data_IF_781922855124
#
_entry.id   IF_781922855124
#
_cell.length_a   1.000
_cell.length_b   1.000
_cell.length_c   1.000
_cell.angle_alpha   90.00
_cell.angle_beta   90.00
_cell.angle_gamma   90.00
#
_symmetry.space_group_name_H-M   'P 1'
#
loop_
_entity.id
_entity.type
_entity.pdbx_description
1 polymer ?
#
# COMPACT_ATOMS: atom_id res chain seq x y z
N UNK A 1 16.85 29.63 -11.40
CA UNK A 1 15.42 30.19 -11.45
C UNK A 1 14.79 29.77 -10.24
N UNK A 2 14.27 29.57 -9.33
CA UNK A 2 13.38 29.43 -8.31
C UNK A 2 12.49 29.77 -9.00
N UNK A 3 11.22 29.37 -9.90
CA UNK A 3 10.24 29.12 -9.90
C UNK A 3 9.22 29.43 -8.47
N UNK A 4 9.18 30.78 -7.89
CA UNK A 4 8.07 31.43 -6.96
C UNK A 4 7.22 31.38 -7.76
N UNK A 5 5.87 30.73 -7.66
CA UNK A 5 4.65 30.26 -7.56
C UNK A 5 3.67 31.17 -6.64
N UNK A 6 3.61 32.80 -6.96
CA UNK A 6 2.79 33.49 -6.41
C UNK A 6 1.68 33.32 -5.31
N UNK A 7 1.36 32.56 -4.39
CA UNK A 7 0.52 32.50 -3.40
C UNK A 7 -0.24 30.94 -3.52
N UNK A 8 0.10 30.26 -4.16
CA UNK A 8 -0.38 28.46 -4.15
C UNK A 8 0.22 27.63 -3.06
N UNK A 9 -0.67 27.67 -1.98
CA UNK A 9 -0.28 26.71 -1.09
C UNK A 9 -0.20 24.92 -1.83
N UNK A 10 1.46 25.08 -1.53
CA UNK A 10 1.61 23.73 -2.38
C UNK A 10 0.76 22.48 -1.83
N UNK A 11 0.59 22.31 -0.72
CA UNK A 11 -0.20 21.49 -0.13
C UNK A 11 -1.98 21.63 -0.01
N UNK A 12 -2.25 22.26 -0.68
CA UNK A 12 -3.55 22.50 -0.32
C UNK A 12 -4.51 21.41 -0.49
N UNK A 13 -5.64 21.23 0.10
CA UNK A 13 -6.29 20.09 -0.31
C UNK A 13 -7.62 21.09 -1.03
N UNK A 14 -7.88 19.84 -2.24
CA UNK A 14 -9.67 20.22 -2.44
C UNK A 14 -10.74 19.50 -1.69
N UNK A 15 -11.60 19.35 -1.69
CA UNK A 15 -13.22 18.91 -0.53
C UNK A 15 -12.98 17.37 -0.48
N UNK A 16 -12.13 16.87 -1.04
CA UNK A 16 -11.94 15.58 -0.70
C UNK A 16 -10.55 15.01 -0.38
N UNK A 17 -9.94 16.24 0.51
CA UNK A 17 -8.72 16.08 0.77
C UNK A 17 -7.69 15.64 -0.22
N UNK A 18 -7.51 16.03 -0.86
CA UNK A 18 -6.28 15.66 -2.13
C UNK A 18 -5.86 16.73 -2.61
N UNK A 19 -4.86 16.82 -2.18
CA UNK A 19 -3.06 17.71 -2.75
C UNK A 19 -3.23 17.80 -4.13
N UNK A 20 -2.64 18.98 -4.73
CA UNK A 20 -2.10 18.55 -6.10
C UNK A 20 -1.46 17.64 -6.56
N UNK A 21 -0.53 16.99 -5.59
CA UNK A 21 0.04 15.98 -5.95
C UNK A 21 -0.37 14.53 -5.70
N UNK A 22 -1.52 14.58 -4.95
CA UNK A 22 -2.37 12.99 -4.76
C UNK A 22 -3.16 13.10 -6.36
N UNK A 23 -3.97 14.45 -6.84
CA UNK A 23 -4.93 14.77 -7.99
C UNK A 23 -3.62 14.22 -8.96
N UNK A 24 -2.40 14.36 -9.25
CA UNK A 24 -1.87 14.01 -10.52
C UNK A 24 -0.80 12.85 -10.69
N UNK A 25 -1.01 12.45 -9.17
CA UNK A 25 -0.61 10.72 -9.12
C UNK A 25 -1.86 9.89 -9.58
N UNK A 26 -2.87 10.54 -9.42
CA UNK A 26 -4.38 9.84 -9.79
C UNK A 26 -4.76 10.13 -11.41
N UNK A 27 -4.50 11.32 -11.70
CA UNK A 27 -4.36 11.51 -13.39
C UNK A 27 -3.31 10.83 -13.87
N UNK A 28 -2.28 10.25 -13.08
CA UNK A 28 -0.77 9.84 -14.45
C UNK A 28 -0.98 8.63 -15.09
N UNK A 29 -2.62 7.96 -15.25
CA UNK A 29 -2.92 6.89 -16.42
C UNK A 29 -3.01 7.58 -17.75
N UNK A 30 -3.50 9.13 -17.79
CA UNK A 30 -3.92 9.70 -18.85
C UNK A 30 -2.14 9.91 -19.73
N UNK A 31 -1.27 10.74 -18.82
CA UNK A 31 -0.40 11.55 -19.04
C UNK A 31 0.38 10.49 -19.09
N UNK A 32 1.48 9.87 -19.47
CA UNK A 32 2.48 9.23 -19.74
C UNK A 32 3.92 9.81 -18.94
N UNK A 33 3.74 11.14 -18.77
CA UNK A 33 5.04 11.91 -18.36
C UNK A 33 4.76 12.80 -16.60
N UNK A 34 5.33 12.06 -15.67
CA UNK A 34 5.76 12.31 -14.43
C UNK A 34 6.10 13.69 -13.96
N UNK A 35 6.29 14.44 -15.05
CA UNK A 35 6.81 15.85 -14.96
C UNK A 35 6.47 16.78 -13.75
N UNK A 36 4.77 16.78 -14.12
CA UNK A 36 3.86 17.45 -12.97
C UNK A 36 4.39 17.04 -11.51
N UNK A 37 4.45 15.65 -11.20
CA UNK A 37 5.10 14.75 -10.20
C UNK A 37 6.33 15.40 -9.92
N UNK A 38 6.95 15.19 -10.59
CA UNK A 38 8.69 15.81 -9.75
C UNK A 38 8.73 16.96 -9.72
N UNK A 39 7.84 18.30 -10.43
CA UNK A 39 7.90 19.71 -10.27
C UNK A 39 7.57 19.74 -8.53
N UNK A 40 6.25 19.17 -8.35
CA UNK A 40 5.72 19.11 -7.12
C UNK A 40 6.53 18.90 -5.83
N UNK A 41 7.19 17.61 -6.33
CA UNK A 41 8.00 17.04 -5.17
C UNK A 41 9.50 18.06 -4.85
N UNK A 42 9.81 18.78 -5.83
CA UNK A 42 11.22 19.52 -6.36
C UNK A 42 10.63 20.46 -5.26
N UNK A 43 9.50 20.72 -5.80
CA UNK A 43 9.23 22.38 -4.98
C UNK A 43 8.54 22.08 -3.22
N UNK A 44 9.23 20.83 -2.92
CA UNK A 44 8.60 20.37 -1.52
C UNK A 44 7.13 20.13 -1.05
N UNK A 45 6.44 19.40 -2.28
CA UNK A 45 4.72 19.07 -1.50
C UNK A 45 4.71 17.53 -0.94
N UNK A 46 4.19 17.56 0.05
CA UNK A 46 4.04 16.45 0.88
C UNK A 46 3.68 14.89 0.32
N UNK A 47 4.40 14.15 0.33
CA UNK A 47 4.66 12.98 -0.46
C UNK A 47 3.30 11.94 0.49
N UNK A 48 3.23 12.03 1.61
CA UNK A 48 2.45 11.53 2.41
C UNK A 48 1.10 12.26 3.11
N UNK A 49 0.87 13.05 2.68
CA UNK A 49 -0.61 13.81 3.24
C UNK A 49 -1.66 12.39 2.40
N UNK A 50 -2.73 12.52 3.24
CA UNK A 50 -4.07 11.50 2.90
C UNK A 50 -4.67 11.95 2.68
N UNK A 51 -5.48 11.92 1.75
CA UNK A 51 -6.87 11.93 1.00
C UNK A 51 -8.26 11.50 2.14
N UNK A 52 -9.35 11.63 1.85
CA UNK A 52 -9.99 11.40 2.43
C UNK A 52 -10.69 10.29 3.15
N UNK A 53 -9.94 9.09 2.63
CA UNK A 53 -10.18 7.79 2.62
C UNK A 53 -8.68 6.94 3.34
N UNK A 54 -8.27 8.14 4.00
CA UNK A 54 -6.98 7.54 4.13
C UNK A 54 -5.64 7.33 3.60
N UNK A 55 -5.46 7.70 2.03
CA UNK A 55 -4.82 6.80 1.20
C UNK A 55 -4.12 8.23 0.92
N UNK A 56 -2.82 7.42 0.74
CA UNK A 56 -1.60 8.44 0.48
C UNK A 56 -1.57 8.10 -0.87
N UNK A 57 -0.52 8.90 -2.01
CA UNK A 57 -0.15 8.98 -3.17
C UNK A 57 0.33 7.40 -3.49
N UNK A 58 1.19 6.85 -3.19
CA UNK A 58 1.36 5.93 -3.41
C UNK A 58 0.27 4.76 -3.48
N UNK A 59 -0.77 4.89 -2.25
CA UNK A 59 -1.80 3.89 -2.81
C UNK A 59 -2.25 4.03 -4.19
N UNK A 60 -2.80 5.41 -4.73
CA UNK A 60 -3.31 5.36 -6.21
C UNK A 60 -2.06 4.98 -7.25
N UNK A 61 -0.60 5.30 -7.07
CA UNK A 61 0.41 4.61 -7.72
C UNK A 61 0.26 2.98 -8.54
N UNK A 62 0.40 2.55 -6.97
CA UNK A 62 0.23 0.86 -6.67
C UNK A 62 -1.20 0.55 -7.23
N UNK A 63 -2.45 1.04 -7.14
CA UNK A 63 -3.66 0.42 -7.50
C UNK A 63 -3.45 0.10 -9.49
N UNK A 64 -2.71 1.46 -9.61
CA UNK A 64 -2.59 1.56 -11.36
C UNK A 64 -1.40 0.84 -12.02
N UNK A 65 -0.31 0.10 -11.30
CA UNK A 65 0.61 -0.58 -11.26
C UNK A 65 1.84 0.48 -11.91
N UNK A 66 1.62 1.94 -11.92
CA UNK A 66 2.53 2.59 -12.35
C UNK A 66 3.92 2.38 -11.86
N UNK A 67 4.68 1.48 -11.80
CA UNK A 67 6.17 1.12 -11.88
C UNK A 67 7.03 2.07 -11.31
N UNK A 68 7.29 3.17 -12.18
CA UNK A 68 7.91 4.28 -12.00
C UNK A 68 7.59 5.48 -11.41
N UNK A 69 6.27 5.55 -11.45
CA UNK A 69 5.34 6.47 -10.42
C UNK A 69 5.84 6.23 -8.93
N UNK A 70 6.09 4.88 -8.48
CA UNK A 70 6.11 3.98 -7.48
C UNK A 70 7.55 4.65 -7.05
N UNK A 71 8.43 4.43 -8.05
CA UNK A 71 10.05 5.01 -7.44
C UNK A 71 10.76 6.33 -7.17
N UNK A 72 9.44 6.85 -8.18
CA UNK A 72 9.66 8.45 -8.19
C UNK A 72 8.97 8.79 -6.51
N UNK A 73 7.91 8.47 -6.26
CA UNK A 73 7.51 8.61 -4.65
C UNK A 73 8.38 8.25 -3.34
N UNK A 74 8.63 6.87 -3.65
CA UNK A 74 9.97 6.22 -2.79
C UNK A 74 11.01 7.01 -2.69
N UNK A 75 11.46 7.56 -3.79
CA UNK A 75 13.06 8.22 -3.61
C UNK A 75 12.25 9.67 -3.01
N UNK A 76 10.87 10.23 -2.93
CA UNK A 76 10.66 11.26 -2.42
C UNK A 76 10.26 11.09 -0.75
N UNK A 77 10.45 9.77 -0.58
CA UNK A 77 9.92 9.62 0.88
C UNK A 77 8.76 9.18 1.39
N UNK A 78 8.09 8.52 0.41
CA UNK A 78 6.93 7.89 0.80
C UNK A 78 6.73 6.87 1.80
N UNK A 79 5.65 6.80 2.56
CA UNK A 79 5.81 5.77 3.39
C UNK A 79 4.94 4.80 3.23
N UNK A 80 5.57 3.51 2.75
CA UNK A 80 5.20 2.11 1.74
C UNK A 80 4.05 0.99 3.13
N UNK A 81 3.81 1.13 4.15
CA UNK A 81 3.06 0.70 4.96
C UNK A 81 1.90 1.50 6.05
N UNK A 82 1.85 2.89 4.86
CA UNK A 82 0.74 3.31 5.10
C UNK A 82 -0.53 2.58 4.59
N UNK A 83 -1.73 2.84 5.66
CA UNK A 83 -3.06 2.03 5.84
C UNK A 83 -4.10 2.74 5.95
N UNK A 84 -4.95 2.84 4.68
CA UNK A 84 -5.97 3.38 4.76
C UNK A 84 -7.20 3.33 5.38
N UNK A 85 -8.52 3.79 5.84
CA UNK A 85 -9.56 3.73 6.42
C UNK A 85 -10.18 2.46 6.32
N UNK A 86 -9.69 1.36 5.07
CA UNK A 86 -10.31 0.01 5.19
C UNK A 86 -9.13 -1.10 5.58
N UNK A 87 -8.24 -0.89 6.04
CA UNK A 87 -6.43 -1.50 6.65
C UNK A 87 -5.76 -1.95 5.19
N UNK A 88 -5.99 -1.28 4.33
CA UNK A 88 -5.35 -1.58 2.59
C UNK A 88 -3.99 -0.64 2.85
N UNK A 89 -3.06 -1.26 2.51
CA UNK A 89 -1.90 -0.57 2.45
C UNK A 89 -1.75 -0.84 0.89
N UNK A 90 -0.44 0.24 0.51
CA UNK A 90 0.02 0.26 -1.21
C UNK A 90 0.23 -1.35 -1.86
N UNK A 91 0.82 -2.10 -0.91
CA UNK A 91 1.20 -3.08 -2.02
C UNK A 91 -0.16 -4.09 -2.23
N UNK A 92 -1.33 -4.12 -0.79
CA UNK A 92 -2.42 -4.30 -0.73
C UNK A 92 -3.30 -4.00 -2.16
N UNK A 93 -3.41 -2.89 -2.29
CA UNK A 93 -4.17 -2.39 -3.61
C UNK A 93 -3.59 -2.68 -5.06
N UNK A 94 -2.08 -2.94 -4.75
CA UNK A 94 -1.39 -3.59 -6.16
C UNK A 94 -2.07 -4.98 -6.48
N UNK A 95 -2.16 -5.53 -5.42
CA UNK A 95 -2.32 -7.14 -5.61
C UNK A 95 -3.50 -7.65 -5.22
N UNK A 96 -4.60 -6.28 -4.81
CA UNK A 96 -6.38 -6.55 -4.89
C UNK A 96 -7.15 -6.52 -6.16
N UNK A 97 -6.32 -5.24 -6.60
CA UNK A 97 -7.15 -5.10 -8.44
C UNK A 97 -7.22 -6.21 -9.46
N UNK A 98 -6.71 -7.55 -8.80
CA UNK A 98 -6.99 -9.13 -9.49
C UNK A 98 -8.34 -9.28 -9.44
N UNK A 99 -9.54 -8.55 -10.86
CA UNK A 99 -10.90 -8.71 -10.87
C UNK A 99 -11.02 -9.51 -12.02
N UNK A 100 -10.50 -10.26 -12.20
CA UNK A 100 -10.79 -10.84 -13.62
C UNK A 100 -10.00 -12.26 -13.78
N UNK A 101 -10.68 -13.42 -13.81
CA UNK A 101 -10.17 -14.39 -14.57
C UNK A 101 -8.81 -14.46 -15.33
N UNK A 102 -8.41 -13.33 -15.41
CA UNK A 102 -6.81 -13.56 -16.70
C UNK A 102 -5.77 -12.82 -15.40
N UNK A 103 -5.53 -13.91 -14.87
CA UNK A 103 -4.74 -13.51 -13.71
C UNK A 103 -2.93 -13.33 -14.17
N UNK A 104 -2.80 -14.29 -15.48
CA UNK A 104 -1.09 -14.14 -16.08
C UNK A 104 -1.25 -12.58 -16.46
N UNK A 105 -1.55 -12.20 -17.11
CA UNK A 105 -1.53 -10.99 -17.67
C UNK A 105 -1.31 -9.74 -16.40
N UNK A 106 -2.28 -9.94 -16.06
CA UNK A 106 -2.33 -8.50 -14.53
C UNK A 106 -0.71 -8.62 -13.61
N UNK A 107 -0.29 -10.02 -13.58
CA UNK A 107 0.79 -10.50 -12.60
C UNK A 107 2.12 -9.37 -13.69
N UNK A 108 1.92 -9.73 -15.14
CA UNK A 108 3.48 -8.92 -15.59
C UNK A 108 3.59 -7.89 -15.26
N UNK A 109 2.51 -7.01 -14.97
CA UNK A 109 2.27 -5.54 -14.79
C UNK A 109 2.56 -5.13 -13.10
N UNK A 110 1.85 -5.90 -12.42
CA UNK A 110 1.97 -5.88 -11.03
C UNK A 110 3.35 -6.49 -10.14
N UNK A 111 4.00 -7.35 -10.81
CA UNK A 111 5.18 -8.10 -10.03
C UNK A 111 6.34 -7.08 -9.65
N UNK A 112 6.34 -6.38 -11.53
CA UNK A 112 7.48 -5.44 -10.99
C UNK A 112 7.49 -4.72 -9.83
N UNK A 113 5.90 -3.60 -9.60
CA UNK A 113 5.73 -2.70 -9.02
C UNK A 113 5.69 -3.91 -7.43
N UNK A 114 5.15 -4.80 -7.27
CA UNK A 114 5.74 -5.47 -6.05
C UNK A 114 6.88 -5.84 -5.88
N UNK A 115 7.82 -6.17 -6.69
CA UNK A 115 9.34 -6.12 -6.62
C UNK A 115 9.68 -4.80 -5.50
N UNK A 116 9.39 -3.76 -6.32
CA UNK A 116 9.65 -2.19 -5.80
C UNK A 116 9.17 -2.00 -4.37
N UNK A 117 7.99 -2.06 -4.14
CA UNK A 117 7.81 -2.47 -2.85
C UNK A 117 8.11 -3.11 -1.82
N UNK A 118 8.58 -4.35 -2.33
CA UNK A 118 9.37 -5.50 -1.16
C UNK A 118 10.53 -5.14 -1.12
N UNK A 119 11.62 -4.31 -1.51
CA UNK A 119 12.61 -3.57 -2.28
C UNK A 119 12.53 -2.65 -1.04
N UNK A 120 11.98 -1.73 -1.21
CA UNK A 120 10.75 -0.64 -0.20
C UNK A 120 10.51 -0.95 1.58
N UNK A 121 10.88 -2.26 1.64
CA UNK A 121 10.50 -2.71 3.19
C UNK A 121 8.90 -2.66 3.29
N UNK A 122 8.45 -2.76 2.73
CA UNK A 122 6.67 -3.19 2.70
C UNK A 122 6.55 -4.70 3.17
N UNK A 123 5.54 -4.57 4.14
CA UNK A 123 4.76 -5.64 5.17
C UNK A 123 4.30 -6.28 3.98
N UNK A 124 5.12 -7.51 3.87
CA UNK A 124 4.68 -8.64 2.70
C UNK A 124 3.41 -9.49 3.09
N UNK A 125 2.93 -9.45 4.58
CA UNK A 125 2.01 -9.66 4.91
C UNK A 125 0.60 -10.49 4.21
N UNK A 126 0.47 -9.17 3.79
CA UNK A 126 -1.04 -9.47 2.26
C UNK A 126 -0.75 -10.03 1.12
N UNK A 127 0.51 -10.30 0.68
CA UNK A 127 0.60 -10.71 0.04
C UNK A 127 1.17 -12.19 -0.31
N UNK A 128 1.83 -12.75 1.49
CA UNK A 128 2.07 -14.16 1.52
C UNK A 128 0.78 -14.48 1.74
N UNK A 129 -0.65 -13.78 2.77
CA UNK A 129 -2.22 -14.42 2.49
C UNK A 129 -2.66 -14.48 1.30
N UNK A 130 -2.13 -13.59 -0.10
CA UNK A 130 -3.11 -13.72 -0.69
C UNK A 130 -2.44 -14.98 -1.57
N UNK A 131 -1.09 -15.27 -1.67
CA UNK A 131 -0.26 -16.25 -2.40
C UNK A 131 -1.16 -18.12 -2.08
N UNK A 132 -1.17 -17.73 -0.10
CA UNK A 132 -1.69 -18.85 0.31
C UNK A 132 -3.47 -19.04 -0.19
N UNK A 133 -3.68 -18.51 -0.62
CA UNK A 133 -5.23 -18.46 -0.39
C UNK A 133 -6.51 -17.78 -1.23
N UNK A 134 -5.45 -17.39 -2.29
CA UNK A 134 -6.33 -16.87 -3.64
C UNK A 134 -5.66 -17.21 -4.60
N UNK A 135 -3.99 -16.49 -5.00
CA UNK A 135 -3.29 -16.51 -5.86
C UNK A 135 -3.09 -18.22 -6.25
N UNK A 136 -2.88 -18.37 -7.71
CA UNK A 136 -2.74 -19.49 -8.18
C UNK A 136 -0.42 -19.62 -8.37
N UNK A 137 -0.07 -18.63 -7.48
CA UNK A 137 1.36 -18.40 -7.37
C UNK A 137 1.77 -17.42 -8.23
N UNK A 138 3.10 -17.03 -8.33
CA UNK A 138 3.59 -16.23 -9.15
C UNK A 138 4.37 -16.78 -10.55
N UNK A 139 4.17 -16.79 -11.82
CA UNK A 139 4.66 -17.59 -12.72
C UNK A 139 6.40 -16.74 -13.09
N UNK A 140 6.98 -18.59 -13.04
CA UNK A 140 8.55 -18.93 -12.90
C UNK A 140 9.39 -17.58 -13.77
N UNK A 141 8.70 -16.83 -14.92
CA UNK A 141 9.49 -16.16 -15.80
C UNK A 141 9.46 -14.72 -15.11
N UNK A 142 8.36 -14.37 -14.22
CA UNK A 142 7.98 -13.24 -13.16
C UNK A 142 8.88 -13.19 -12.33
N UNK A 143 9.20 -14.36 -11.66
CA UNK A 143 10.13 -14.31 -10.46
C UNK A 143 11.30 -14.07 -10.98
N UNK A 144 12.37 -13.86 -12.09
CA UNK A 144 13.14 -13.73 -12.50
C UNK A 144 14.07 -12.69 -12.40
N UNK A 145 15.35 -12.50 -12.15
CA UNK A 145 15.94 -10.78 -12.05
C UNK A 145 15.88 -10.29 -11.07
N UNK A 146 15.57 -10.96 -9.86
CA UNK A 146 15.40 -10.26 -8.59
C UNK A 146 15.57 -11.05 -7.35
N UNK A 147 16.93 -11.75 -7.21
CA UNK A 147 17.43 -13.24 -6.61
C UNK A 147 16.65 -12.82 -4.81
N UNK A 148 16.77 -11.53 -4.18
CA UNK A 148 16.11 -11.44 -2.95
C UNK A 148 14.44 -11.63 -2.78
N UNK A 149 14.34 -11.32 -4.11
CA UNK A 149 11.90 -11.24 -4.07
C UNK A 149 12.25 -13.28 -4.49
N UNK A 150 13.04 -13.42 -5.43
CA UNK A 150 12.62 -15.45 -5.45
C UNK A 150 13.26 -15.78 -4.32
N UNK A 151 14.37 -15.70 -3.69
CA UNK A 151 14.71 -16.30 -1.97
C UNK A 151 13.54 -15.89 -1.48
N UNK A 152 12.99 -14.91 -1.21
CA UNK A 152 11.35 -14.63 -0.48
C UNK A 152 10.27 -15.24 -1.02
N UNK A 153 9.86 -15.38 -1.79
CA UNK A 153 8.82 -15.84 -2.55
C UNK A 153 8.76 -17.77 -2.54
N UNK A 154 10.08 -18.65 -2.79
CA UNK A 154 10.06 -19.45 -1.93
C UNK A 154 10.69 -19.74 -0.76
N UNK A 155 10.77 -18.83 0.05
CA UNK A 155 10.68 -19.52 1.38
C UNK A 155 8.92 -19.18 1.89
N UNK A 156 8.50 -18.25 1.57
CA UNK A 156 6.72 -17.95 1.90
C UNK A 156 6.34 -19.05 1.05
N UNK A 157 6.06 -19.55 0.16
CA UNK A 157 5.50 -21.09 -0.26
C UNK A 157 5.77 -22.14 0.57
N UNK A 158 6.84 -22.57 1.04
CA UNK A 158 7.45 -23.46 1.67
C UNK A 158 7.40 -23.66 3.08
N UNK A 159 7.49 -22.21 3.57
CA UNK A 159 7.16 -21.97 5.16
C UNK A 159 5.66 -22.15 5.65
N UNK A 160 5.35 -23.15 6.92
CA UNK A 160 4.03 -22.50 7.11
C UNK A 160 3.81 -21.53 7.47
N UNK A 161 2.63 -21.16 7.61
CA UNK A 161 2.16 -19.86 8.24
C UNK A 161 2.60 -19.59 9.21
N UNK A 162 3.09 -17.79 9.33
CA UNK A 162 4.02 -17.56 10.99
C UNK A 162 2.15 -17.09 11.67
N UNK A 163 2.51 -17.16 12.94
CA UNK A 163 2.05 -16.87 13.93
C UNK A 163 1.04 -15.87 13.98
N UNK A 164 1.85 -14.80 12.85
CA UNK A 164 1.36 -13.70 12.29
C UNK A 164 0.05 -13.31 11.68
N UNK A 165 0.62 -14.56 10.38
CA UNK A 165 -0.77 -14.55 9.90
C UNK A 165 -2.02 -15.75 9.88
N UNK A 166 -1.56 -16.64 10.91
CA UNK A 166 -2.75 -17.32 11.73
C UNK A 166 -3.73 -16.11 12.78
N UNK A 167 -2.64 -15.53 13.41
CA UNK A 167 -3.38 -14.75 14.54
C UNK A 167 -3.86 -13.27 13.23
N UNK A 168 -3.60 -12.89 12.50
CA UNK A 168 -4.74 -12.26 11.65
C UNK A 168 -5.69 -12.95 11.26
N UNK A 169 -5.92 -14.34 10.42
CA UNK A 169 -6.80 -14.37 9.34
C UNK A 169 -7.97 -15.03 10.91
N UNK A 170 -7.41 -15.70 11.84
CA UNK A 170 -8.41 -16.21 12.91
C UNK A 170 -9.09 -14.93 13.78
N UNK A 171 -8.13 -13.33 13.75
CA UNK A 171 -9.13 -12.89 14.24
C UNK A 171 -10.14 -11.81 13.45
N UNK A 172 -9.64 -11.83 12.37
CA UNK A 172 -10.35 -11.15 11.15
C UNK A 172 -11.83 -12.41 10.72
N UNK A 173 -11.67 -13.35 10.90
CA UNK A 173 -12.37 -14.63 10.54
C UNK A 173 -13.89 -14.23 12.02
N UNK A 174 -13.43 -14.00 13.18
CA UNK A 174 -13.92 -13.82 14.40
C UNK A 174 -14.65 -12.83 14.33
N UNK A 175 -13.71 -11.19 13.54
CA UNK A 175 -14.96 -9.96 14.27
C UNK A 175 -15.82 -10.06 12.53
N UNK A 176 -15.63 -10.81 11.82
CA UNK A 176 -16.68 -10.76 10.65
C UNK A 176 -17.91 -11.52 11.46
N UNK A 177 -17.48 -12.49 12.00
CA UNK A 177 -18.74 -13.26 12.44
C UNK A 177 -19.41 -12.70 13.68
N UNK A 178 -18.60 -12.18 14.67
CA UNK A 178 -18.92 -11.81 16.13
C UNK A 178 -18.90 -9.68 15.81
N UNK A 179 -19.88 -9.13 15.73
CA UNK A 179 -19.48 -7.46 16.24
C UNK A 179 -19.14 -7.47 17.47
N UNK A 180 -17.98 -6.72 17.42
CA UNK A 180 -17.08 -6.92 18.92
C UNK A 180 -16.68 -5.06 19.16
N UNK A 181 -18.18 -4.73 19.75
CA UNK A 181 -18.38 -3.32 19.63
C UNK A 181 -17.32 -2.67 20.70
N UNK A 182 -16.86 -3.27 21.45
CA UNK A 182 -15.57 -2.87 22.75
C UNK A 182 -14.26 -3.00 22.49
N UNK A 183 -13.55 -3.76 21.45
CA UNK A 183 -12.39 -3.95 20.62
C UNK A 183 -11.53 -2.75 20.38
N UNK A 184 -12.39 -1.56 19.77
CA UNK A 184 -11.26 -0.44 19.86
C UNK A 184 -11.17 -0.08 20.89
N UNK A 185 -11.83 -0.13 22.23
CA UNK A 185 -11.39 0.42 23.55
C UNK A 185 -10.02 -0.72 24.12
N UNK A 186 -10.64 -2.04 23.99
CA UNK A 186 -9.60 -2.78 24.37
C UNK A 186 -8.11 -2.57 23.69
N UNK A 187 -8.26 -2.59 22.20
CA UNK A 187 -6.86 -2.04 21.60
C UNK A 187 -5.99 -0.89 21.94
N UNK A 188 -7.13 0.52 22.40
CA UNK A 188 -6.79 1.89 23.44
C UNK A 188 -6.03 1.19 24.23
N UNK A 189 -6.60 0.18 25.18
CA UNK A 189 -5.94 -0.03 26.49
C UNK A 189 -4.85 -1.11 26.70
N UNK A 190 -4.36 -1.62 25.50
CA UNK A 190 -3.14 -2.48 25.25
C UNK A 190 -2.00 -1.89 25.93
N UNK A 191 -1.04 -2.35 27.16
CA UNK A 191 0.25 -1.59 27.22
C UNK A 191 1.63 -1.83 26.36
N UNK A 192 1.03 -1.26 24.98
CA UNK A 192 1.70 -1.44 23.71
C UNK A 192 1.92 -0.01 23.18
N UNK A 193 3.21 0.09 22.40
CA UNK A 193 3.40 1.50 21.64
C UNK A 193 2.64 2.05 21.13
N UNK A 194 2.33 3.60 20.79
CA UNK A 194 0.94 3.88 19.95
C UNK A 194 1.03 3.26 18.28
N UNK A 195 2.50 3.11 17.95
CA UNK A 195 2.28 2.99 16.55
C UNK A 195 1.94 0.98 16.47
N UNK A 196 2.22 0.45 17.51
CA UNK A 196 1.88 -0.78 17.33
C UNK A 196 0.36 -1.00 18.01
N UNK A 197 -0.16 -0.02 18.28
CA UNK A 197 -1.77 0.20 18.62
C UNK A 197 -2.58 0.55 16.92
N UNK A 198 -1.88 1.50 16.40
CA UNK A 198 -2.41 1.69 14.84
C UNK A 198 -2.35 0.77 14.27
N UNK A 199 -1.17 0.06 14.29
CA UNK A 199 -1.36 -0.97 13.42
C UNK A 199 -2.27 -2.29 14.00
N UNK A 200 -2.10 -2.83 15.12
CA UNK A 200 -3.47 -3.28 15.14
C UNK A 200 -4.77 -3.43 15.10
N UNK A 201 -5.34 -1.72 14.96
CA UNK A 201 -6.50 -1.63 15.04
C UNK A 201 -6.84 -1.27 13.33
N UNK A 202 -5.57 -0.93 12.30
CA UNK A 202 -5.97 -0.62 10.88
C UNK A 202 -5.59 -2.06 10.32
N UNK A 203 -4.28 -2.74 10.52
CA UNK A 203 -4.20 -4.18 9.98
C UNK A 203 -4.38 -5.30 10.38
N UNK A 204 -4.71 -5.16 11.72
CA UNK A 204 -4.96 -6.69 12.33
C UNK A 204 -6.61 -6.76 12.20
N UNK A 205 -7.27 -5.60 12.79
CA UNK A 205 -9.04 -5.42 13.04
C UNK A 205 -9.56 -4.86 12.70
N UNK A 206 -8.93 -3.82 11.65
CA UNK A 206 -9.62 -3.10 10.65
C UNK A 206 -10.94 -2.22 11.46
N UNK A 207 -10.26 -1.83 12.61
CA UNK A 207 -11.03 -0.69 13.64
C UNK A 207 -10.74 0.75 12.77
N UNK A 208 -12.50 1.55 12.91
CA UNK A 208 -12.00 2.79 12.97
C UNK A 208 -10.63 3.78 13.85
N UNK A 209 -10.61 5.06 13.48
CA UNK A 209 -9.34 5.66 14.66
C UNK A 209 -9.95 5.29 15.99
N UNK A 210 -8.57 5.21 16.92
CA UNK A 210 -8.24 4.99 18.35
C UNK A 210 -8.34 6.59 18.71
#
# INVERSE_FOLDING_TARGET
MRCNVTGAEIDKPDKENQTPLYICVQNAIVHSSYDTVNRLLEAGASVNIADRYGRVPLHSAAHWKLKELIRILLEANSLVNVVDYKGRTPLYVCVASLSTGIYKEDLKYQVPCIKILHAAGCDMLNMEDWLRWKGPGIPAELLTGDDNFLSWYNLAMTSPPTLRNLCRKVVQKRLVTYDCPGLVKCVAQLPVPPSLKVYLSRKMFHLPML
#
